data_IF_606502762244
#
_entry.id   IF_606502762244
#
_cell.length_a   1.000
_cell.length_b   1.000
_cell.length_c   1.000
_cell.angle_alpha   90.00
_cell.angle_beta   90.00
_cell.angle_gamma   90.00
#
_symmetry.space_group_name_H-M   'P 1'
#
loop_
_entity.id
_entity.type
_entity.pdbx_description
1 polymer ?
#
# COMPACT_ATOMS: atom_id res chain seq x y z
N UNK A 1 39.49 20.58 9.39
CA UNK A 1 37.98 20.61 9.75
C UNK A 1 38.17 19.19 10.36
N UNK A 2 37.86 19.48 11.88
CA UNK A 2 38.33 18.40 12.75
C UNK A 2 36.23 17.43 12.29
N UNK A 3 36.37 16.00 12.21
CA UNK A 3 35.03 15.86 11.41
C UNK A 3 34.38 15.30 12.94
N UNK A 4 33.17 16.30 12.94
CA UNK A 4 32.34 16.41 14.31
C UNK A 4 31.31 15.08 14.39
N UNK A 5 31.89 14.45 15.20
CA UNK A 5 31.57 12.92 15.87
C UNK A 5 30.23 12.77 16.33
N UNK A 6 29.72 14.03 16.74
CA UNK A 6 28.78 14.42 17.18
C UNK A 6 27.43 14.68 16.05
N UNK A 7 27.95 15.55 15.28
CA UNK A 7 27.26 15.41 13.96
C UNK A 7 26.55 14.24 12.65
N UNK A 8 28.28 13.44 12.44
CA UNK A 8 28.14 11.71 12.14
C UNK A 8 26.87 10.93 13.12
N UNK A 9 26.90 11.01 14.20
CA UNK A 9 25.86 10.53 15.30
C UNK A 9 24.83 10.81 14.94
N UNK A 10 24.30 12.02 15.21
CA UNK A 10 22.77 12.92 14.65
C UNK A 10 22.44 12.68 12.99
N UNK A 11 23.38 12.33 12.42
CA UNK A 11 22.97 11.69 10.84
C UNK A 11 22.53 10.40 11.14
N UNK A 12 22.92 9.47 11.68
CA UNK A 12 23.01 8.18 11.60
C UNK A 12 21.62 7.89 12.56
N UNK A 13 21.65 9.07 13.55
CA UNK A 13 19.82 8.65 14.89
C UNK A 13 18.95 9.23 13.62
N UNK A 14 19.08 10.29 12.76
CA UNK A 14 18.10 10.54 11.34
C UNK A 14 17.63 9.27 10.78
N UNK A 15 18.94 8.87 10.28
CA UNK A 15 18.50 7.35 8.95
C UNK A 15 17.84 6.65 9.54
N UNK A 16 18.54 6.09 10.95
CA UNK A 16 17.87 5.39 11.43
C UNK A 16 16.39 5.44 12.37
N UNK A 17 15.46 6.32 12.44
CA UNK A 17 14.35 7.19 12.33
C UNK A 17 13.73 7.10 11.17
N UNK A 18 14.49 7.52 10.30
CA UNK A 18 13.58 7.78 8.86
C UNK A 18 12.71 6.12 8.48
N UNK A 19 14.46 4.98 8.61
CA UNK A 19 13.90 3.79 8.48
C UNK A 19 12.69 3.49 8.87
N UNK A 20 12.80 3.60 10.26
CA UNK A 20 11.96 2.84 11.67
C UNK A 20 10.40 3.64 10.87
N UNK A 21 10.13 4.63 10.75
CA UNK A 21 8.97 5.78 10.08
C UNK A 21 8.70 4.98 8.65
N UNK A 22 9.48 4.80 7.69
CA UNK A 22 9.46 4.02 7.04
C UNK A 22 8.53 2.60 6.44
N UNK A 23 9.45 1.61 7.23
CA UNK A 23 8.90 0.16 7.83
C UNK A 23 7.09 0.80 8.64
N UNK A 24 6.97 1.67 9.21
CA UNK A 24 5.80 1.38 10.03
C UNK A 24 5.05 2.03 9.00
N UNK A 25 5.12 3.06 7.90
CA UNK A 25 4.26 3.23 7.28
C UNK A 25 3.61 2.17 5.80
N UNK A 26 4.58 0.92 5.48
CA UNK A 26 4.36 0.27 4.88
C UNK A 26 3.19 -0.65 5.45
N UNK A 27 3.69 -0.87 6.65
CA UNK A 27 2.89 -1.81 7.74
C UNK A 27 1.13 -1.37 7.95
N UNK A 28 1.36 0.25 8.02
CA UNK A 28 0.13 1.42 8.10
C UNK A 28 -0.95 0.90 6.79
N UNK A 29 0.03 0.95 5.71
CA UNK A 29 -0.74 0.44 4.04
C UNK A 29 -1.53 -0.41 3.94
N UNK A 30 -0.33 -1.69 4.62
CA UNK A 30 -1.04 -2.89 4.29
C UNK A 30 -2.01 -3.49 5.03
N UNK A 31 -2.17 -2.49 6.31
CA UNK A 31 -3.71 -2.70 7.66
C UNK A 31 -4.65 -1.78 6.60
N UNK A 32 -4.08 -0.32 6.03
CA UNK A 32 -5.25 0.03 5.49
C UNK A 32 -5.85 -0.84 4.10
N UNK A 33 -4.88 -1.35 3.16
CA UNK A 33 -6.01 -2.44 2.60
C UNK A 33 -6.69 -3.34 2.69
N UNK A 34 -5.77 -3.90 3.56
CA UNK A 34 -6.46 -4.87 4.21
C UNK A 34 -8.40 -5.03 5.03
N UNK A 35 -8.31 -3.74 5.64
CA UNK A 35 -9.15 -3.24 6.15
C UNK A 35 -10.29 -3.02 5.34
N UNK A 36 -9.92 -2.16 4.05
CA UNK A 36 -10.72 -2.32 2.84
C UNK A 36 -11.18 -3.36 2.62
N UNK A 37 -10.47 -4.18 2.19
CA UNK A 37 -10.66 -5.87 1.59
C UNK A 37 -12.21 -5.63 2.64
N UNK A 38 -11.68 -6.49 3.94
CA UNK A 38 -12.33 -6.67 5.14
C UNK A 38 -14.09 -5.73 5.38
N UNK A 39 -13.96 -4.59 5.01
CA UNK A 39 -14.95 -3.69 4.60
C UNK A 39 -16.08 -4.19 3.50
N UNK A 40 -15.36 -4.29 2.58
CA UNK A 40 -16.24 -4.87 1.03
C UNK A 40 -16.63 -6.11 1.36
N UNK A 41 -15.89 -7.25 1.99
CA UNK A 41 -16.79 -8.66 1.90
C UNK A 41 -17.79 -8.11 3.42
N UNK A 42 -17.81 -7.31 4.55
CA UNK A 42 -18.73 -7.49 5.34
C UNK A 42 -19.98 -6.82 4.77
N UNK A 43 -19.57 -5.55 3.09
CA UNK A 43 -20.71 -4.91 2.87
C UNK A 43 -21.58 -6.09 1.84
N UNK A 44 -20.69 -7.02 1.03
CA UNK A 44 -20.99 -7.58 0.41
C UNK A 44 -22.14 -8.90 0.85
N UNK A 45 -21.67 -9.43 2.43
CA UNK A 45 -22.51 -10.22 3.14
C UNK A 45 -23.50 -9.52 3.88
N UNK A 46 -23.64 -8.70 4.16
CA UNK A 46 -24.33 -7.54 4.76
C UNK A 46 -25.62 -7.18 3.31
N UNK A 47 -25.48 -7.30 1.78
CA UNK A 47 -26.42 -7.26 1.19
C UNK A 47 -26.67 -8.54 0.58
N UNK A 48 -26.00 -9.88 1.09
CA UNK A 48 -26.61 -10.95 0.67
C UNK A 48 -27.60 -11.56 1.56
N UNK A 49 -27.47 -11.22 2.94
CA UNK A 49 -28.49 -11.16 4.30
C UNK A 49 -29.85 -10.45 3.69
N UNK A 50 -29.89 -9.05 3.29
CA UNK A 50 -30.87 -8.41 3.08
C UNK A 50 -31.53 -9.39 1.79
N UNK A 51 -30.80 -9.74 1.15
CA UNK A 51 -31.52 -10.73 -0.19
C UNK A 51 -32.33 -11.87 0.09
N UNK A 52 -31.15 -12.55 1.07
CA UNK A 52 -31.90 -13.85 1.75
C UNK A 52 -33.28 -13.18 2.75
N UNK A 53 -33.76 -12.07 3.81
CA UNK A 53 -34.39 -12.05 4.52
C UNK A 53 -35.34 -11.09 3.34
N UNK A 54 -35.35 -11.06 2.36
CA UNK A 54 -36.37 -10.66 1.14
C UNK A 54 -37.15 -11.98 0.75
N UNK A 55 -36.55 -12.91 0.45
CA UNK A 55 -36.87 -14.02 -0.09
C UNK A 55 -37.49 -15.31 1.49
N UNK A 56 -37.04 -14.67 2.15
CA UNK A 56 -37.35 -15.48 3.37
C UNK A 56 -39.18 -14.53 3.82
N UNK A 57 -38.90 -13.72 3.22
CA UNK A 57 -40.43 -12.88 3.70
C UNK A 57 -41.38 -13.43 2.66
N UNK A 58 -40.64 -13.24 1.53
CA UNK A 58 -41.74 -13.91 0.30
C UNK A 58 -42.41 -15.10 0.36
N UNK A 59 -41.36 -16.18 1.05
CA UNK A 59 -41.80 -17.52 1.16
C UNK A 59 -42.58 -17.89 2.30
N UNK A 60 -42.51 -16.71 3.54
CA UNK A 60 -43.81 -16.59 3.94
C UNK A 60 -45.15 -16.48 3.82
N UNK A 61 -45.36 -15.09 3.08
CA UNK A 61 -46.40 -14.39 2.64
C UNK A 61 -46.90 -15.98 1.43
N UNK A 62 -46.56 -16.59 0.71
CA UNK A 62 -46.86 -17.31 -0.05
C UNK A 62 -47.45 -18.36 0.92
N UNK A 63 -46.50 -18.83 2.30
CA UNK A 63 -47.38 -19.97 3.01
C UNK A 63 -48.38 -19.52 3.88
N UNK A 64 -48.29 -18.26 3.76
CA UNK A 64 -49.85 -17.64 4.68
C UNK A 64 -50.89 -17.76 3.68
N UNK A 65 -50.39 -17.63 2.61
CA UNK A 65 -51.51 -17.39 1.43
C UNK A 65 -51.98 -18.58 1.16
N UNK A 66 -51.34 -19.75 1.48
CA UNK A 66 -51.28 -21.17 1.41
C UNK A 66 -52.59 -21.83 2.41
N UNK A 67 -52.08 -21.20 3.63
CA UNK A 67 -52.69 -21.50 4.92
C UNK A 67 -54.23 -21.02 4.75
N UNK A 68 -54.07 -19.68 4.30
CA UNK A 68 -55.70 -18.90 4.29
C UNK A 68 -56.81 -19.56 3.35
N UNK A 69 -55.72 -20.05 2.01
CA UNK A 69 -56.95 -20.78 1.19
C UNK A 69 -56.89 -22.40 1.77
N UNK A 70 -56.30 -22.94 2.23
CA UNK A 70 -56.84 -24.20 3.17
C UNK A 70 -57.62 -24.07 4.08
N UNK A 71 -57.58 -23.08 4.83
CA UNK A 71 -58.37 -23.18 5.92
C UNK A 71 -59.70 -22.70 5.62
N UNK A 72 -59.73 -22.03 4.24
CA UNK A 72 -61.58 -21.70 3.92
C UNK A 72 -62.17 -22.98 3.45
N UNK A 73 -61.14 -23.50 2.49
CA UNK A 73 -61.76 -25.04 1.71
C UNK A 73 -62.10 -25.87 3.25
N UNK A 74 -61.17 -26.08 4.08
CA UNK A 74 -61.22 -26.97 4.60
C UNK A 74 -62.65 -26.46 5.81
N UNK A 75 -62.86 -25.36 6.25
CA UNK A 75 -64.46 -24.44 6.61
C UNK A 75 -65.18 -24.87 5.73
N UNK A 76 -65.61 -24.77 4.58
CA UNK A 76 -66.76 -25.15 3.45
C UNK A 76 -66.67 -26.47 3.82
N UNK A 77 -66.04 -27.53 3.81
CA UNK A 77 -66.18 -29.09 4.18
C UNK A 77 -66.57 -29.37 5.22
N UNK A 78 -66.21 -28.59 6.57
CA UNK A 78 -66.37 -28.44 7.84
C UNK A 78 -68.06 -27.93 8.09
N UNK A 79 -68.64 -26.87 7.08
CA UNK A 79 -70.17 -26.57 7.40
C UNK A 79 -70.79 -27.54 6.75
N UNK A 80 -70.27 -27.67 5.29
CA UNK A 80 -71.34 -29.26 4.48
C UNK A 80 -71.50 -30.30 5.40
N UNK A 81 -70.14 -30.58 5.90
CA UNK A 81 -70.33 -32.02 7.44
C UNK A 81 -71.17 -31.83 8.23
N UNK A 82 -70.77 -30.52 9.22
CA UNK A 82 -72.03 -30.54 10.49
C UNK A 82 -73.30 -30.35 9.86
N UNK A 83 -73.73 -29.60 8.78
CA UNK A 83 -74.74 -29.45 8.64
C UNK A 83 -75.78 -31.17 7.84
N UNK A 84 -75.22 -31.32 6.76
CA UNK A 84 -75.65 -32.60 6.45
C UNK A 84 -75.29 -33.43 7.71
N UNK A 85 -74.57 -33.73 8.67
CA UNK A 85 -74.76 -34.91 9.35
C UNK A 85 -75.88 -34.83 10.63
N UNK A 86 -76.27 -33.51 10.89
CA UNK A 86 -77.39 -32.97 12.01
C UNK A 86 -78.88 -33.11 10.90
N UNK A 87 -78.98 -33.30 9.53
CA UNK A 87 -79.92 -33.49 8.67
C UNK A 87 -79.88 -34.96 8.80
N UNK A 88 -78.83 -36.00 9.05
CA UNK A 88 -78.52 -37.05 8.77
C UNK A 88 -79.41 -37.53 9.87
N UNK A 89 -78.89 -37.32 11.33
CA UNK A 89 -79.58 -37.78 12.07
C UNK A 89 -81.01 -37.66 12.76
N UNK A 90 -81.37 -36.38 12.38
CA UNK A 90 -83.34 -36.18 12.70
C UNK A 90 -83.56 -36.89 11.28
N UNK A 91 -83.22 -37.56 10.42
CA UNK A 91 -83.76 -37.95 9.50
C UNK A 91 -83.89 -39.69 9.75
N UNK A 92 -82.42 -39.98 10.76
CA UNK A 92 -82.79 -41.40 10.75
C UNK A 92 -83.36 -42.03 12.07
N UNK A 93 -83.82 -40.65 13.03
CA UNK A 93 -85.12 -40.72 14.05
C UNK A 93 -86.32 -40.95 13.52
N UNK A 94 -86.49 -40.30 12.25
CA UNK A 94 -88.18 -40.11 11.67
C UNK A 94 -87.63 -41.62 10.85
N UNK A 95 -87.04 -41.88 10.13
CA UNK A 95 -86.85 -43.18 9.37
C UNK A 95 -87.17 -44.53 10.60
N UNK A 96 -86.92 -44.61 11.93
CA UNK A 96 -87.13 -45.43 12.76
C UNK A 96 -88.01 -45.15 13.36
N UNK A 97 -88.93 -44.25 13.09
CA UNK A 97 -90.24 -44.00 13.55
C UNK A 97 -91.35 -44.48 13.08
N UNK A 98 -90.82 -44.09 11.20
CA UNK A 98 -91.71 -45.00 10.18
C UNK A 98 -91.86 -46.65 10.12
N UNK A 99 -90.31 -47.54 10.49
CA UNK A 99 -90.11 -48.67 10.81
C UNK A 99 -90.69 -49.34 11.56
N UNK A 100 -91.03 -48.70 12.81
CA UNK A 100 -92.15 -48.92 14.09
C UNK A 100 -93.29 -48.93 13.47
N UNK A 101 -94.04 -48.15 13.30
CA UNK A 101 -95.41 -47.75 12.68
C UNK A 101 -95.33 -49.17 11.73
N UNK A 102 -94.81 -49.02 10.36
CA UNK A 102 -94.87 -49.98 9.79
C UNK A 102 -94.73 -51.34 10.32
N UNK A 103 -94.25 -51.66 11.18
CA UNK A 103 -93.99 -52.87 11.64
C UNK A 103 -95.81 -53.09 12.68
N UNK A 104 -95.77 -52.40 12.88
CA UNK A 104 -97.84 -52.13 13.77
C UNK A 104 -98.44 -52.54 12.92
N UNK A 105 -98.24 -51.57 12.01
CA UNK A 105 -99.72 -52.20 10.85
C UNK A 105 -99.72 -53.27 10.54
N UNK A 106 -98.49 -53.77 10.37
CA UNK A 106 -98.79 -55.20 9.32
C UNK A 106 -99.14 -56.32 10.98
N UNK A 107 -98.49 -56.11 11.94
CA UNK A 107 -98.47 -57.01 12.74
C UNK A 107 -100.13 -57.40 13.19
N UNK A 108 -100.96 -56.05 13.63
CA UNK A 108 -102.02 -55.14 13.49
C UNK A 108 -103.24 -55.93 12.12
N UNK A 109 -102.57 -55.78 11.07
CA UNK A 109 -103.16 -56.72 9.78
C UNK A 109 -103.55 -57.90 9.88
N UNK A 110 -102.05 -58.72 10.53
CA UNK A 110 -102.58 -60.19 10.78
C UNK A 110 -103.32 -60.70 11.86
N UNK A 111 -103.71 -59.83 12.91
CA UNK A 111 -104.52 -60.17 13.89
C UNK A 111 -106.20 -59.69 13.41
N UNK A 112 -105.95 -58.81 13.07
CA UNK A 112 -107.47 -58.51 12.02
C UNK A 112 -107.77 -59.67 10.96
N UNK A 113 -106.83 -60.30 10.51
CA UNK A 113 -107.38 -60.74 9.60
C UNK A 113 -107.34 -62.25 10.13
N UNK A 114 -106.23 -62.62 11.14
CA UNK A 114 -106.50 -64.19 12.04
C UNK A 114 -107.62 -64.19 13.04
N UNK A 115 -108.09 -62.93 13.95
CA UNK A 115 -108.88 -63.06 14.69
C UNK A 115 -109.74 -61.93 14.48
N UNK A 116 -109.82 -61.29 14.18
CA UNK A 116 -110.87 -59.83 14.19
C UNK A 116 -111.61 -59.31 12.39
N UNK A 117 -111.97 -58.65 12.41
CA UNK A 117 -112.83 -58.03 11.04
C UNK A 117 -111.70 -58.10 9.87
N UNK A 118 -111.64 -59.26 9.21
CA UNK A 118 -110.73 -59.56 7.86
C UNK A 118 -111.18 -58.58 6.87
N UNK A 119 -112.31 -57.37 6.76
CA UNK A 119 -112.34 -56.29 5.91
C UNK A 119 -111.06 -55.21 6.31
N UNK A 120 -110.74 -55.27 7.71
CA UNK A 120 -109.93 -54.17 7.78
C UNK A 120 -108.16 -54.45 7.77
N UNK A 121 -108.05 -56.01 7.65
CA UNK A 121 -107.01 -56.13 7.46
C UNK A 121 -105.98 -55.84 5.94
N UNK A 122 -106.60 -55.79 5.13
CA UNK A 122 -106.16 -54.83 4.11
C UNK A 122 -105.81 -53.26 3.45
N UNK A 123 -106.90 -52.55 4.30
CA UNK A 123 -106.25 -51.49 4.92
C UNK A 123 -105.15 -51.17 5.81
N UNK A 124 -105.22 -51.98 6.65
CA UNK A 124 -103.90 -51.48 7.53
C UNK A 124 -102.31 -52.39 6.72
N UNK A 125 -103.08 -53.19 6.20
CA UNK A 125 -101.44 -53.72 5.00
C UNK A 125 -101.22 -52.40 4.53
N UNK A 126 -101.75 -51.60 3.84
CA UNK A 126 -101.97 -51.17 2.49
C UNK A 126 -101.29 -49.56 3.75
N UNK A 127 -101.78 -49.48 4.66
CA UNK A 127 -100.94 -48.30 6.05
C UNK A 127 -99.57 -49.02 5.78
N UNK A 128 -98.93 -49.87 6.31
CA UNK A 128 -98.12 -50.28 6.35
C UNK A 128 -97.16 -50.31 5.29
N UNK A 129 -97.39 -50.52 4.14
CA UNK A 129 -96.92 -50.17 2.71
C UNK A 129 -96.39 -48.58 3.09
N UNK A 130 -97.09 -48.00 3.15
CA UNK A 130 -96.60 -46.28 2.93
C UNK A 130 -95.98 -46.21 4.11
N UNK A 131 -95.99 -46.53 4.96
CA UNK A 131 -94.80 -46.27 5.77
C UNK A 131 -93.19 -46.80 5.54
N UNK A 132 -93.78 -48.18 5.08
CA UNK A 132 -92.26 -48.74 4.22
C UNK A 132 -92.09 -47.22 3.13
N UNK A 133 -93.16 -47.22 2.51
CA UNK A 133 -92.11 -46.28 1.25
C UNK A 133 -91.84 -44.95 1.20
N UNK A 134 -92.14 -44.32 2.56
CA UNK A 134 -91.76 -43.08 3.52
C UNK A 134 -90.19 -43.04 3.95
N UNK A 135 -90.13 -44.54 4.85
CA UNK A 135 -88.93 -45.06 5.31
C UNK A 135 -87.89 -44.91 4.46
N UNK A 136 -87.98 -45.78 2.89
CA UNK A 136 -87.36 -46.07 1.87
C UNK A 136 -86.66 -44.72 0.91
N UNK A 137 -88.25 -44.09 1.32
CA UNK A 137 -87.33 -42.44 0.91
C UNK A 137 -86.62 -41.86 1.96
N UNK A 138 -86.50 -41.60 3.28
CA UNK A 138 -85.82 -41.08 4.35
C UNK A 138 -84.44 -41.56 4.00
N UNK A 139 -84.29 -43.06 3.67
CA UNK A 139 -82.65 -43.70 4.15
C UNK A 139 -82.17 -43.20 2.30
N UNK A 140 -83.14 -42.86 1.58
CA UNK A 140 -82.73 -42.62 0.10
C UNK A 140 -81.66 -40.98 0.66
N UNK A 141 -82.61 -40.46 1.33
CA UNK A 141 -82.01 -39.42 1.59
C UNK A 141 -80.90 -38.92 2.49
N UNK A 142 -80.95 -40.02 3.34
CA UNK A 142 -79.83 -40.13 4.35
C UNK A 142 -78.63 -40.31 3.62
N UNK A 143 -78.83 -41.23 2.33
CA UNK A 143 -77.61 -41.73 1.79
C UNK A 143 -76.77 -40.17 0.80
N UNK A 144 -78.30 -39.73 0.33
CA UNK A 144 -77.65 -38.14 -0.71
C UNK A 144 -76.84 -37.79 0.22
N UNK A 145 -77.25 -37.36 1.33
CA UNK A 145 -76.44 -36.34 2.60
C UNK A 145 -75.11 -36.84 2.72
N UNK A 146 -74.92 -38.48 2.96
CA UNK A 146 -73.85 -38.79 3.20
C UNK A 146 -72.73 -39.27 2.51
N UNK A 147 -73.45 -39.13 1.14
CA UNK A 147 -72.07 -38.93 -0.06
C UNK A 147 -71.95 -37.10 -0.67
N UNK A 148 -73.06 -36.31 -0.49
CA UNK A 148 -72.57 -35.36 -0.31
C UNK A 148 -71.14 -34.96 0.91
N UNK A 149 -71.52 -35.44 1.63
CA UNK A 149 -70.21 -35.19 3.01
C UNK A 149 -68.45 -36.03 2.56
N UNK A 150 -68.80 -37.20 1.81
CA UNK A 150 -67.99 -37.96 1.56
C UNK A 150 -67.54 -36.94 -0.20
N UNK A 151 -68.40 -36.32 -0.78
CA UNK A 151 -67.68 -35.94 -2.15
C UNK A 151 -67.31 -34.34 -1.73
N UNK A 152 -67.70 -33.57 -0.48
CA UNK A 152 -66.94 -32.37 -0.09
C UNK A 152 -65.78 -32.51 0.24
N UNK A 153 -65.67 -33.32 0.87
CA UNK A 153 -64.41 -34.23 1.56
C UNK A 153 -63.28 -34.73 0.45
N UNK A 154 -63.43 -35.54 -0.37
CA UNK A 154 -62.62 -35.49 -1.57
C UNK A 154 -62.20 -34.19 -1.93
N UNK A 155 -63.37 -33.36 -2.64
CA UNK A 155 -62.88 -32.24 -3.08
C UNK A 155 -62.28 -31.23 -2.31
N UNK A 156 -61.91 -31.26 -1.01
CA UNK A 156 -61.66 -30.16 -0.18
C UNK A 156 -59.71 -31.09 -0.18
N UNK A 157 -59.60 -32.07 0.15
CA UNK A 157 -58.80 -33.04 -0.27
C UNK A 157 -57.66 -32.52 -1.52
N UNK A 158 -58.66 -32.42 -2.68
CA UNK A 158 -57.95 -31.97 -4.12
C UNK A 158 -57.23 -30.59 -4.26
N UNK A 159 -58.54 -29.91 -3.57
CA UNK A 159 -58.31 -28.12 -3.85
C UNK A 159 -57.30 -27.92 -2.76
N UNK A 160 -57.32 -28.10 -1.60
CA UNK A 160 -56.44 -27.77 -0.37
C UNK A 160 -55.19 -29.05 0.11
N UNK A 161 -54.84 -29.34 -0.25
CA UNK A 161 -53.37 -30.41 -0.15
C UNK A 161 -52.70 -29.82 1.51
N UNK A 162 -52.19 -30.72 2.04
CA UNK A 162 -51.61 -30.34 2.82
C UNK A 162 -50.75 -28.97 2.80
N UNK A 163 -50.66 -27.79 3.67
CA UNK A 163 -49.69 -26.63 3.14
C UNK A 163 -48.03 -27.26 3.28
N UNK A 164 -47.28 -27.30 2.80
CA UNK A 164 -45.55 -27.11 2.26
C UNK A 164 -45.19 -26.12 2.92
N UNK A 165 -44.23 -26.13 3.69
CA UNK A 165 -43.42 -25.44 4.53
C UNK A 165 -41.92 -25.23 4.02
N UNK A 166 -41.48 -26.39 3.78
CA UNK A 166 -40.34 -26.69 2.99
C UNK A 166 -39.75 -25.66 2.57
N UNK A 167 -40.11 -24.46 2.05
CA UNK A 167 -39.25 -23.38 1.21
C UNK A 167 -39.12 -22.61 2.12
N UNK A 168 -40.09 -21.98 3.13
CA UNK A 168 -39.75 -21.15 3.98
C UNK A 168 -38.88 -21.77 5.25
N UNK A 169 -38.49 -22.91 5.48
CA UNK A 169 -38.00 -23.28 6.76
C UNK A 169 -36.25 -23.22 5.94
N UNK A 170 -36.18 -23.55 4.51
CA UNK A 170 -35.33 -23.47 3.80
C UNK A 170 -34.70 -22.13 3.78
N UNK A 171 -35.33 -21.32 3.54
CA UNK A 171 -34.92 -19.59 3.33
C UNK A 171 -34.68 -18.93 4.72
N UNK A 172 -35.41 -19.83 5.64
CA UNK A 172 -35.01 -18.73 6.84
C UNK A 172 -33.67 -19.86 7.54
N UNK A 173 -33.43 -21.18 6.75
CA UNK A 173 -31.96 -21.73 7.28
C UNK A 173 -31.17 -20.71 6.15
N UNK A 174 -31.25 -20.41 5.06
CA UNK A 174 -30.33 -19.68 4.62
C UNK A 174 -30.13 -17.94 5.14
N UNK A 175 -30.95 -17.40 5.62
CA UNK A 175 -31.18 -16.29 6.07
C UNK A 175 -30.53 -16.01 7.95
N UNK A 176 -30.37 -17.31 8.26
CA UNK A 176 -29.30 -17.58 9.44
C UNK A 176 -28.29 -18.02 9.02
N UNK A 177 -27.76 -18.46 8.29
CA UNK A 177 -26.62 -18.94 8.05
C UNK A 177 -25.98 -17.60 7.62
N UNK A 178 -26.27 -16.42 6.64
CA UNK A 178 -25.73 -15.39 5.89
C UNK A 178 -25.88 -14.05 7.05
N UNK A 179 -26.52 -14.62 8.08
CA UNK A 179 -26.75 -13.21 9.34
C UNK A 179 -25.71 -13.53 9.77
N UNK A 180 -24.70 -15.19 10.28
CA UNK A 180 -24.10 -15.67 10.98
C UNK A 180 -22.87 -15.00 10.32
N UNK A 181 -22.26 -15.35 8.71
CA UNK A 181 -21.39 -14.87 8.05
C UNK A 181 -21.30 -13.07 7.83
N UNK A 182 -22.36 -12.37 8.15
CA UNK A 182 -22.23 -11.05 7.76
C UNK A 182 -21.78 -10.65 9.44
N UNK A 183 -21.89 -11.27 10.25
CA UNK A 183 -21.82 -11.03 11.93
C UNK A 183 -20.34 -11.17 12.11
N UNK A 184 -19.82 -12.37 11.48
CA UNK A 184 -18.32 -12.51 11.65
C UNK A 184 -17.83 -12.11 10.50
N UNK A 185 -18.08 -11.41 9.08
CA UNK A 185 -17.52 -10.25 8.61
C UNK A 185 -17.37 -8.61 9.49
N UNK A 186 -18.06 -8.61 9.63
CA UNK A 186 -18.47 -7.67 10.89
C UNK A 186 -17.43 -7.03 11.95
N UNK A 187 -17.15 -8.51 12.59
CA UNK A 187 -15.80 -8.78 13.30
C UNK A 187 -14.49 -8.55 13.13
N UNK A 188 -14.16 -9.13 11.86
CA UNK A 188 -13.08 -9.08 11.40
C UNK A 188 -13.23 -7.62 10.48
N UNK A 189 -14.34 -6.85 10.07
CA UNK A 189 -13.51 -5.27 9.67
C UNK A 189 -13.46 -4.87 11.21
N UNK A 190 -14.27 -4.75 11.81
CA UNK A 190 -14.10 -3.74 13.38
C UNK A 190 -12.18 -4.39 13.92
N UNK A 191 -12.18 -5.86 13.64
CA UNK A 191 -10.37 -5.68 14.58
C UNK A 191 -9.47 -5.07 13.21
N UNK A 192 -9.38 -5.21 12.02
CA UNK A 192 -8.95 -5.05 11.17
C UNK A 192 -8.44 -3.59 11.43
N UNK A 193 -9.60 -2.97 11.54
CA UNK A 193 -10.08 -0.94 11.48
C UNK A 193 -9.01 -0.54 12.81
N UNK A 194 -9.09 -1.35 13.96
CA UNK A 194 -8.96 -1.21 14.93
C UNK A 194 -7.35 -1.60 14.87
N UNK A 195 -6.34 -2.11 14.16
CA UNK A 195 -5.40 -2.75 13.89
C UNK A 195 -4.70 -1.60 12.93
N UNK A 196 -5.35 -1.05 12.33
CA UNK A 196 -5.20 -0.24 11.12
C UNK A 196 -4.72 1.05 11.80
N UNK A 197 -5.96 1.90 13.13
CA UNK A 197 -5.67 2.54 13.67
C UNK A 197 -4.23 2.51 15.06
N UNK A 198 -4.04 1.90 15.26
CA UNK A 198 -3.06 1.56 16.24
C UNK A 198 -1.62 1.81 15.18
N UNK A 199 -1.99 1.16 14.11
CA UNK A 199 -0.37 1.35 13.24
C UNK A 199 -0.49 2.63 13.01
N UNK A 200 -1.10 3.38 12.34
CA UNK A 200 -1.08 4.77 12.11
C UNK A 200 -0.67 5.56 13.19
N UNK A 201 -1.16 5.19 14.38
CA UNK A 201 -0.36 6.18 15.96
C UNK A 201 1.05 5.47 15.82
N UNK A 202 1.40 4.17 15.68
CA UNK A 202 2.80 3.84 15.54
C UNK A 202 3.63 5.00 14.41
N UNK A 203 3.06 5.02 13.35
CA UNK A 203 3.63 5.87 12.36
C UNK A 203 3.59 6.99 12.66
N UNK A 204 2.46 7.74 12.98
CA UNK A 204 2.25 9.04 13.17
C UNK A 204 3.31 9.09 14.64
N UNK A 205 3.62 8.62 15.23
CA UNK A 205 4.57 8.67 16.55
C UNK A 205 6.65 8.70 16.04
N UNK A 206 6.28 8.14 14.93
CA UNK A 206 8.04 7.93 14.49
C UNK A 206 8.02 8.53 12.95
N UNK A 207 7.37 9.47 12.65
CA UNK A 207 7.04 10.45 12.00
C UNK A 207 7.94 12.12 12.84
N UNK A 208 6.93 11.79 13.94
CA UNK A 208 7.52 12.97 14.91
C UNK A 208 8.78 12.79 15.36
N UNK A 209 9.41 11.67 15.48
CA UNK A 209 10.70 11.12 16.06
C UNK A 209 11.76 11.27 14.85
N UNK A 210 10.97 10.54 13.25
CA UNK A 210 12.16 11.44 12.60
C UNK A 210 12.20 12.84 12.62
N UNK A 211 11.06 13.44 12.84
CA UNK A 211 11.02 15.27 12.38
C UNK A 211 12.47 15.69 13.55
N UNK A 212 12.19 15.20 14.96
CA UNK A 212 13.04 15.57 16.02
C UNK A 212 14.19 15.66 15.74
N UNK A 213 14.85 14.28 15.06
CA UNK A 213 16.21 13.88 14.75
C UNK A 213 16.52 14.86 13.52
N UNK A 214 15.73 15.02 12.79
CA UNK A 214 16.32 16.08 11.49
C UNK A 214 16.57 17.40 12.30
N UNK A 215 15.55 18.04 12.92
CA UNK A 215 15.47 19.17 13.12
C UNK A 215 16.74 19.23 14.02
N UNK A 216 17.27 18.16 15.38
CA UNK A 216 18.55 18.10 15.44
C UNK A 216 20.01 18.06 15.08
N UNK A 217 19.68 17.40 14.08
CA UNK A 217 20.91 17.51 13.01
C UNK A 217 21.33 18.08 12.49
N UNK A 218 19.80 19.36 11.73
CA UNK A 218 20.03 20.41 10.79
C UNK A 218 20.34 21.65 11.69
N UNK A 219 20.04 21.38 13.53
CA UNK A 219 20.47 22.48 14.10
C UNK A 219 22.17 22.79 14.39
N UNK A 220 22.45 21.41 14.39
CA UNK A 220 24.24 20.86 14.76
C UNK A 220 24.81 21.18 13.58
N UNK A 221 24.60 21.24 12.24
CA UNK A 221 25.14 21.36 11.44
C UNK A 221 24.98 23.27 11.30
N UNK A 222 23.79 23.93 11.61
CA UNK A 222 23.82 25.29 11.50
C UNK A 222 24.76 25.84 11.91
N UNK A 223 25.22 25.14 13.34
CA UNK A 223 26.16 25.71 14.47
C UNK A 223 27.63 25.30 13.99
N UNK A 224 27.70 24.27 13.78
CA UNK A 224 29.20 23.64 13.08
C UNK A 224 28.86 24.59 11.62
N UNK A 225 28.58 25.29 10.80
CA UNK A 225 28.77 26.10 10.20
C UNK A 225 29.06 27.81 10.40
N UNK A 226 27.99 27.92 11.26
CA UNK A 226 28.46 29.67 12.03
C UNK A 226 29.97 29.35 12.73
N UNK A 227 29.69 28.52 13.50
CA UNK A 227 31.63 28.31 14.04
C UNK A 227 32.75 28.43 13.32
N UNK A 228 32.61 27.48 12.64
CA UNK A 228 33.69 27.74 11.26
C UNK A 228 33.57 28.83 10.58
N UNK A 229 32.40 29.66 10.44
CA UNK A 229 32.66 31.19 9.87
C UNK A 229 33.25 32.03 10.77
N UNK A 230 32.97 31.80 11.66
CA UNK A 230 33.30 33.06 13.04
C UNK A 230 34.82 32.89 13.08
N UNK A 231 35.30 31.42 13.17
CA UNK A 231 36.92 30.96 13.91
C UNK A 231 37.88 31.81 12.00
N UNK A 232 37.35 31.59 11.08
CA UNK A 232 37.54 31.99 9.81
C UNK A 232 37.61 33.59 9.85
N UNK A 233 36.64 34.34 10.02
CA UNK A 233 36.46 35.28 9.83
C UNK A 233 37.32 36.24 11.22
N UNK A 234 37.39 35.19 12.14
CA UNK A 234 38.52 36.15 13.31
C UNK A 234 39.92 35.35 12.96
N UNK A 235 40.41 34.62 12.17
CA UNK A 235 41.48 34.52 11.65
C UNK A 235 42.25 35.65 10.57
N UNK A 236 41.24 36.04 9.73
CA UNK A 236 41.35 36.89 8.86
C UNK A 236 41.12 38.33 9.44
N UNK A 237 40.76 38.86 10.22
CA UNK A 237 40.74 39.98 11.30
C UNK A 237 42.18 39.71 11.88
N UNK A 238 42.58 38.98 12.43
CA UNK A 238 43.90 38.84 13.49
C UNK A 238 45.12 39.04 11.87
N UNK A 239 44.76 38.76 11.12
CA UNK A 239 45.85 38.34 9.60
C UNK A 239 45.41 40.16 8.67
N UNK A 240 44.59 41.07 9.23
CA UNK A 240 44.37 42.46 8.95
C UNK A 240 43.91 42.56 7.67
N UNK A 241 43.60 40.72 7.23
CA UNK A 241 42.76 41.24 5.78
C UNK A 241 41.66 42.23 5.38
N UNK A 242 41.90 42.65 3.93
CA UNK A 242 40.70 43.88 3.74
C UNK A 242 39.51 43.01 3.32
N UNK A 243 38.16 43.36 4.38
CA UNK A 243 36.30 42.78 4.08
C UNK A 243 36.46 42.48 1.76
N UNK A 244 36.97 42.97 1.48
CA UNK A 244 37.05 42.95 -0.22
C UNK A 244 37.73 41.61 -0.77
N UNK A 245 38.86 40.77 0.63
CA UNK A 245 39.93 40.35 0.04
C UNK A 245 39.21 39.28 0.73
N UNK A 246 38.64 38.65 1.45
CA UNK A 246 37.54 37.96 2.71
C UNK A 246 37.68 36.61 1.90
N UNK A 247 36.52 36.48 0.36
CA UNK A 247 35.52 36.37 -0.02
C UNK A 247 35.91 34.82 -0.38
N UNK A 248 37.17 34.62 -0.87
CA UNK A 248 38.05 33.93 -1.70
C UNK A 248 39.28 33.74 -0.43
N UNK A 249 39.52 33.98 0.34
CA UNK A 249 40.57 33.73 1.39
C UNK A 249 40.64 32.28 1.50
N UNK A 250 42.18 31.92 1.47
CA UNK A 250 42.89 30.39 1.72
C UNK A 250 43.25 30.47 3.09
N UNK A 251 42.87 29.55 3.94
CA UNK A 251 43.36 29.83 4.89
C UNK A 251 44.13 27.93 5.20
N UNK A 252 45.46 28.27 5.57
CA UNK A 252 46.28 26.91 5.75
C UNK A 252 47.41 26.98 7.05
N UNK A 253 46.89 25.95 7.93
CA UNK A 253 47.46 26.04 8.98
C UNK A 253 48.56 24.91 9.16
N UNK A 254 50.21 25.25 9.27
CA UNK A 254 50.81 24.62 9.18
C UNK A 254 51.43 23.68 10.36
N UNK A 255 51.97 22.79 10.19
CA UNK A 255 52.37 21.63 11.55
C UNK A 255 53.67 22.85 12.38
N UNK A 256 54.13 23.96 12.07
CA UNK A 256 55.07 24.44 12.81
C UNK A 256 53.97 25.65 13.61
N UNK A 257 52.54 25.35 14.03
CA UNK A 257 51.82 26.64 14.56
C UNK A 257 51.49 27.81 13.13
N UNK A 258 52.35 28.40 12.58
CA UNK A 258 52.08 29.00 11.71
C UNK A 258 50.31 29.07 10.78
N UNK A 259 50.11 30.46 11.28
CA UNK A 259 48.95 30.12 9.93
C UNK A 259 49.14 31.15 8.93
N UNK A 260 48.97 30.59 7.49
CA UNK A 260 49.51 31.21 6.03
C UNK A 260 47.65 31.37 5.56
N UNK A 261 47.84 32.59 5.55
CA UNK A 261 46.31 33.33 4.59
C UNK A 261 47.00 33.65 3.18
N UNK A 262 46.17 33.31 2.48
CA UNK A 262 46.65 33.88 0.83
C UNK A 262 45.15 34.42 0.61
N UNK A 263 45.16 35.34 0.01
CA UNK A 263 43.75 36.47 -0.09
C UNK A 263 44.19 37.20 -1.53
N UNK A 264 42.72 37.44 -2.10
CA UNK A 264 43.27 38.40 -3.18
C UNK A 264 43.81 37.63 -4.77
N UNK A 265 43.82 38.26 -5.65
CA UNK A 265 44.87 37.99 -6.78
C UNK A 265 43.69 37.45 -7.60
N UNK A 266 43.83 37.51 -9.07
CA UNK A 266 43.22 36.69 -10.12
C UNK A 266 42.80 35.24 -9.87
N UNK A 267 41.46 34.82 -9.74
CA UNK A 267 41.09 33.63 -9.51
C UNK A 267 41.02 32.45 -8.06
N UNK A 268 41.01 33.32 -6.82
CA UNK A 268 41.14 33.09 -5.72
C UNK A 268 41.99 32.94 -4.89
N UNK A 269 41.58 33.00 -3.69
CA UNK A 269 42.77 33.41 -2.43
C UNK A 269 44.36 32.68 -2.74
N UNK A 270 44.83 31.74 -3.30
CA UNK A 270 45.52 31.26 -3.84
C UNK A 270 45.88 31.07 -5.47
N UNK A 271 45.18 32.24 -6.50
CA UNK A 271 45.39 32.39 -7.57
C UNK A 271 46.32 33.75 -8.36
N UNK A 272 46.51 33.70 -9.74
CA UNK A 272 47.36 34.91 -9.99
C UNK A 272 47.24 36.23 -9.08
N UNK A 273 49.15 36.51 -8.67
CA UNK A 273 48.97 38.16 -7.86
C UNK A 273 48.12 37.84 -6.71
N UNK A 274 48.15 36.99 -5.86
CA UNK A 274 47.50 36.70 -4.45
C UNK A 274 48.47 37.21 -3.29
N UNK A 275 47.67 38.16 -2.65
CA UNK A 275 48.57 38.25 -1.50
C UNK A 275 49.11 37.28 -0.34
N UNK A 276 49.49 37.34 0.23
CA UNK A 276 50.16 36.57 1.09
C UNK A 276 50.57 37.09 2.74
N UNK A 277 49.78 36.32 3.54
CA UNK A 277 50.07 36.83 5.27
C UNK A 277 50.25 35.39 6.01
N UNK A 278 51.33 35.45 6.99
CA UNK A 278 52.14 34.82 8.18
C UNK A 278 51.20 35.01 9.27
N UNK A 279 50.61 34.22 10.05
CA UNK A 279 50.22 34.64 11.47
C UNK A 279 51.00 33.51 12.34
N UNK A 280 51.67 34.21 13.51
CA UNK A 280 51.89 33.01 14.56
C UNK A 280 51.15 32.66 15.25
N UNK A 281 51.32 31.42 16.62
CA UNK A 281 50.63 31.17 17.10
C UNK A 281 49.89 32.19 18.42
N UNK A 282 50.35 33.11 18.07
CA UNK A 282 49.94 34.08 19.16
C UNK A 282 49.36 34.69 18.55
N UNK A 283 49.44 34.84 17.45
CA UNK A 283 47.96 35.81 16.23
C UNK A 283 48.97 36.99 15.67
N UNK A 284 50.13 36.92 16.19
CA UNK A 284 50.89 38.67 15.64
C UNK A 284 51.20 37.87 13.84
N UNK A 285 50.95 39.02 13.03
CA UNK A 285 51.70 39.02 11.73
C UNK A 285 52.86 38.79 11.67
N UNK A 286 53.50 37.55 11.21
CA UNK A 286 54.89 37.51 11.01
C UNK A 286 55.49 37.62 9.78
N UNK A 287 54.38 37.99 8.71
CA UNK A 287 55.06 38.02 6.94
C UNK A 287 53.39 38.70 6.67
N UNK A 288 53.51 39.81 5.53
CA UNK A 288 52.27 40.50 5.26
C UNK A 288 53.01 41.11 3.79
N UNK A 289 52.63 40.60 2.75
CA UNK A 289 52.25 41.26 1.50
C UNK A 289 51.00 41.23 0.71
N UNK A 290 50.67 42.40 0.11
CA UNK A 290 49.18 42.60 -0.48
C UNK A 290 49.28 41.73 -1.42
N UNK A 291 48.14 42.18 -2.54
CA UNK A 291 47.79 41.20 -3.05
C UNK A 291 48.48 42.17 -4.76
N UNK A 292 49.40 41.83 -5.69
CA UNK A 292 50.29 42.36 -6.83
C UNK A 292 51.65 43.23 -6.31
N UNK A 293 51.80 43.13 -4.94
CA UNK A 293 52.95 43.54 -4.47
C UNK A 293 54.26 42.60 -4.78
N UNK A 294 55.09 43.01 -5.31
CA UNK A 294 56.39 42.41 -5.55
C UNK A 294 56.87 41.46 -4.12
N UNK A 295 57.70 40.43 -4.46
CA UNK A 295 58.12 39.77 -3.52
C UNK A 295 59.15 40.43 -3.05
N UNK A 296 59.43 41.04 -1.52
CA UNK A 296 61.03 40.58 -1.11
C UNK A 296 61.96 39.49 -1.66
N UNK A 297 63.22 39.97 -1.82
CA UNK A 297 64.08 39.34 -2.65
C UNK A 297 64.67 37.78 -1.71
N UNK A 298 63.81 37.26 -0.94
CA UNK A 298 64.19 36.14 0.09
C UNK A 298 63.11 34.83 -0.19
N UNK A 299 62.53 34.43 -1.34
CA UNK A 299 62.32 33.10 -1.59
C UNK A 299 62.45 32.97 -2.98
N UNK A 300 63.16 33.45 -3.50
CA UNK A 300 63.76 32.44 -5.02
C UNK A 300 64.55 31.85 -4.13
N UNK A 301 64.83 30.44 -3.70
CA UNK A 301 65.95 29.96 -3.59
C UNK A 301 66.24 29.37 -4.98
N UNK A 302 67.51 30.25 -5.09
CA UNK A 302 68.49 29.94 -6.12
C UNK A 302 69.18 28.27 -5.91
N UNK A 303 68.39 27.60 -5.95
CA UNK A 303 68.96 26.33 -6.46
C UNK A 303 68.70 25.46 -7.51
N UNK A 304 69.82 25.53 -8.28
CA UNK A 304 69.61 25.11 -10.38
C UNK A 304 68.98 24.73 -11.32
N UNK A 305 68.97 25.73 -11.92
CA UNK A 305 68.93 26.33 -13.32
C UNK A 305 70.18 26.06 -14.18
N UNK A 306 71.22 25.26 -13.82
CA UNK A 306 72.42 25.02 -14.73
C UNK A 306 71.72 24.35 -15.81
N UNK A 307 72.46 24.11 -17.31
CA UNK A 307 72.60 22.96 -18.39
C UNK A 307 73.03 21.38 -17.49
N UNK A 308 72.32 20.82 -17.52
CA UNK A 308 72.21 19.55 -16.56
C UNK A 308 71.69 19.14 -15.70
N UNK A 309 70.69 20.07 -15.18
CA UNK A 309 69.79 20.06 -13.80
C UNK A 309 68.89 19.05 -13.96
N UNK A 310 68.46 18.36 -13.03
CA UNK A 310 67.25 16.97 -13.20
C UNK A 310 66.31 17.79 -12.33
N UNK A 311 66.47 18.76 -11.49
CA UNK A 311 64.87 19.62 -11.12
C UNK A 311 64.38 20.62 -11.20
N UNK A 312 63.18 21.12 -11.69
CA UNK A 312 62.88 22.87 -11.74
C UNK A 312 61.38 22.50 -10.68
N UNK A 313 61.09 23.41 -9.55
CA UNK A 313 60.51 23.80 -8.93
C UNK A 313 59.81 22.48 -8.29
N UNK A 314 60.38 21.47 -7.61
CA UNK A 314 60.34 20.27 -6.87
C UNK A 314 59.98 19.44 -8.07
N UNK A 315 59.85 19.60 -9.49
CA UNK A 315 59.67 18.47 -10.10
C UNK A 315 60.78 17.91 -10.90
N UNK A 316 60.84 16.80 -11.54
CA UNK A 316 62.16 15.86 -12.31
C UNK A 316 61.93 17.18 -13.74
N UNK A 317 63.30 17.54 -14.16
CA UNK A 317 63.33 18.73 -15.31
C UNK A 317 64.62 17.98 -15.83
N UNK A 318 64.59 18.70 -17.23
CA UNK A 318 65.84 18.54 -17.87
C UNK A 318 66.07 19.99 -18.55
N UNK A 319 67.11 20.97 -18.21
CA UNK A 319 67.72 21.74 -18.93
C UNK A 319 69.01 21.74 -19.88
N UNK A 320 68.43 21.96 -21.31
CA UNK A 320 69.14 22.06 -22.14
C UNK A 320 69.52 23.49 -23.09
N UNK A 321 70.30 23.89 -23.85
CA UNK A 321 70.72 24.86 -23.82
C UNK A 321 69.53 24.82 -25.31
N UNK A 322 68.88 25.95 -25.64
CA UNK A 322 67.93 26.30 -26.97
C UNK A 322 68.79 26.42 -28.16
N UNK A 323 68.41 25.29 -28.73
CA UNK A 323 68.70 25.15 -30.66
C UNK A 323 68.48 26.56 -31.45
N UNK A 324 69.45 26.88 -32.27
CA UNK A 324 69.58 28.57 -33.18
C UNK A 324 69.26 29.75 -32.03
N UNK A 325 69.52 29.43 -30.55
CA UNK A 325 69.20 30.98 -30.00
C UNK A 325 71.08 31.39 -29.21
N UNK A 326 71.49 32.58 -29.28
CA UNK A 326 72.75 32.71 -28.41
C UNK A 326 73.22 31.45 -27.42
N UNK A 327 74.27 32.23 -26.84
CA UNK A 327 74.56 31.22 -25.41
C UNK A 327 73.82 31.59 -24.46
N UNK A 328 73.54 31.08 -23.83
CA UNK A 328 72.68 31.08 -21.90
C UNK A 328 71.75 31.20 -22.39
N UNK A 329 70.48 31.14 -23.59
CA UNK A 329 69.44 30.69 -23.54
C UNK A 329 69.03 29.31 -23.60
N UNK A 330 68.00 28.74 -22.40
CA UNK A 330 67.54 27.78 -22.24
C UNK A 330 66.10 27.10 -22.45
N UNK A 331 66.09 25.61 -22.93
CA UNK A 331 65.03 24.83 -22.57
C UNK A 331 65.18 24.15 -21.64
N UNK A 332 63.51 23.99 -20.79
CA UNK A 332 63.45 23.66 -19.57
C UNK A 332 62.44 22.47 -19.77
N UNK A 333 62.50 21.06 -19.53
CA UNK A 333 61.43 20.71 -19.87
C UNK A 333 61.19 19.87 -18.23
N UNK A 334 59.86 19.63 -17.42
CA UNK A 334 59.58 19.45 -16.90
C UNK A 334 57.98 18.14 -16.81
N UNK A 335 58.04 17.35 -15.52
CA UNK A 335 57.51 16.46 -15.71
C UNK A 335 56.49 16.71 -14.12
N UNK A 336 55.10 15.75 -14.01
CA UNK A 336 55.32 16.17 -12.85
C UNK A 336 55.12 14.70 -11.68
N UNK A 337 56.00 14.12 -12.33
CA UNK A 337 56.15 12.51 -11.89
C UNK A 337 57.04 11.72 -12.77
N UNK A 338 58.39 10.70 -12.86
CA UNK A 338 58.99 9.53 -12.84
C UNK A 338 60.20 10.62 -14.32
N UNK A 339 60.81 9.80 -14.75
CA UNK A 339 62.03 9.88 -15.69
C UNK A 339 61.45 10.65 -16.99
N UNK A 340 62.32 12.05 -17.27
CA UNK A 340 61.41 12.48 -18.79
C UNK A 340 62.29 11.82 -19.67
N UNK A 341 61.64 10.73 -20.67
CA UNK A 341 61.63 10.36 -21.58
C UNK A 341 61.22 10.96 -22.99
N UNK A 342 61.52 11.02 -24.28
CA UNK A 342 61.52 11.88 -25.50
C UNK A 342 60.23 11.69 -25.32
N UNK A 343 59.01 11.21 -25.48
CA UNK A 343 58.10 10.96 -25.65
C UNK A 343 56.42 10.73 -24.74
N UNK A 344 57.17 11.53 -23.68
CA UNK A 344 55.71 11.51 -22.66
C UNK A 344 55.50 12.92 -22.32
N UNK A 345 54.37 13.00 -22.57
CA UNK A 345 53.44 14.81 -22.14
C UNK A 345 54.61 15.59 -21.36
N UNK A 346 55.11 16.84 -21.26
CA UNK A 346 55.75 17.73 -20.49
C UNK A 346 55.74 18.91 -20.89
N UNK A 347 55.89 19.64 -19.57
CA UNK A 347 55.99 20.94 -19.62
C UNK A 347 57.15 21.39 -20.31
N UNK A 348 57.36 22.82 -20.85
CA UNK A 348 58.23 23.18 -21.89
C UNK A 348 58.58 24.80 -21.19
N UNK A 349 59.50 25.02 -21.00
CA UNK A 349 59.76 26.77 -20.46
C UNK A 349 60.70 27.09 -21.69
N UNK A 350 60.84 27.94 -22.27
CA UNK A 350 62.10 28.86 -22.85
C UNK A 350 62.71 30.03 -21.95
N UNK A 351 63.76 29.65 -21.56
CA UNK A 351 64.79 30.95 -20.83
C UNK A 351 65.90 31.75 -21.76
N UNK A 352 65.86 32.92 -21.42
CA UNK A 352 67.39 33.60 -21.56
C UNK A 352 67.99 33.59 -20.80
N UNK A 353 69.27 34.24 -21.24
CA UNK A 353 70.59 34.14 -20.19
C UNK A 353 70.39 35.04 -19.15
N UNK A 354 69.19 35.85 -18.66
CA UNK A 354 69.00 36.65 -17.35
C UNK A 354 67.84 35.90 -16.67
N UNK A 355 67.71 34.63 -17.21
CA UNK A 355 66.56 34.41 -16.76
C UNK A 355 64.52 34.76 -17.04
N UNK A 356 64.69 35.34 -17.49
CA UNK A 356 63.45 35.92 -18.30
C UNK A 356 62.51 34.75 -19.48
N UNK A 357 61.02 34.54 -18.65
CA UNK A 357 60.75 33.82 -19.32
C UNK A 357 60.02 34.07 -21.02
N UNK A 358 60.22 33.83 -21.84
CA UNK A 358 59.91 33.71 -23.46
C UNK A 358 59.12 32.46 -23.62
N UNK A 359 58.40 31.43 -23.37
CA UNK A 359 57.61 30.78 -23.77
C UNK A 359 57.27 29.84 -22.39
N UNK A 360 56.15 29.55 -22.72
CA UNK A 360 55.57 28.30 -21.45
C UNK A 360 54.62 27.67 -21.92
N UNK A 361 54.57 25.88 -21.06
CA UNK A 361 53.48 25.30 -21.60
C UNK A 361 53.68 24.36 -20.72
N UNK A 362 52.63 24.14 -20.08
CA UNK A 362 52.16 23.28 -18.93
C UNK A 362 51.82 21.75 -19.51
N UNK A 363 52.24 20.48 -18.41
CA UNK A 363 52.17 19.38 -18.58
C UNK A 363 50.55 18.97 -18.99
N UNK A 364 50.34 18.67 -19.86
CA UNK A 364 49.07 18.83 -20.89
C UNK A 364 48.14 19.10 -21.44
N UNK A 365 48.97 20.49 -22.14
CA UNK A 365 48.66 21.17 -23.50
C UNK A 365 49.14 21.18 -24.27
N UNK A 366 48.10 20.55 -25.77
CA UNK A 366 48.30 19.56 -26.98
C UNK A 366 49.19 20.24 -27.95
N UNK A 367 50.23 20.04 -28.45
CA UNK A 367 50.73 20.84 -29.52
C UNK A 367 49.70 21.29 -30.81
N UNK A 368 49.39 22.71 -30.83
CA UNK A 368 48.88 23.16 -32.13
C UNK A 368 50.23 23.74 -32.91
N UNK A 369 50.59 23.29 -34.11
CA UNK A 369 50.99 24.19 -35.16
C UNK A 369 50.67 25.73 -34.87
N UNK A 370 50.89 26.67 -35.75
CA UNK A 370 50.83 28.18 -36.15
C UNK A 370 49.14 28.30 -36.83
N UNK A 371 49.03 26.94 -37.63
CA UNK A 371 47.35 26.96 -38.32
C UNK A 371 46.45 26.44 -37.73
N UNK A 372 46.68 25.70 -36.17
CA UNK A 372 45.63 25.21 -35.70
C UNK A 372 45.05 23.91 -35.78
N UNK A 373 45.83 23.48 -36.51
CA UNK A 373 45.45 21.60 -36.73
C UNK A 373 46.15 20.56 -35.90
N UNK A 374 45.43 19.87 -35.49
CA UNK A 374 46.20 17.92 -34.50
C UNK A 374 46.62 17.36 -35.48
N UNK A 375 47.51 17.03 -35.17
CA UNK A 375 48.57 15.93 -36.05
C UNK A 375 47.84 14.59 -34.47
N UNK A 376 47.09 13.69 -35.59
CA UNK A 376 46.44 12.81 -35.08
C UNK A 376 47.54 11.83 -34.89
N UNK A 377 48.28 11.05 -34.14
CA UNK A 377 48.96 9.63 -34.16
C UNK A 377 48.41 8.92 -32.95
N UNK A 378 47.25 8.04 -33.16
CA UNK A 378 47.25 7.18 -33.11
C UNK A 378 47.36 6.32 -31.43
N UNK A 379 46.88 6.57 -30.31
CA UNK A 379 47.65 5.14 -29.48
C UNK A 379 46.02 4.20 -29.26
N UNK A 380 46.41 2.93 -29.91
CA UNK A 380 45.58 1.94 -29.92
C UNK A 380 44.92 1.59 -28.43
N UNK A 381 43.69 1.97 -28.52
CA UNK A 381 42.43 0.85 -27.09
C UNK A 381 42.44 -0.70 -27.81
N UNK A 382 43.56 -1.24 -27.59
CA UNK A 382 43.27 -3.13 -27.42
C UNK A 382 44.52 -3.77 -26.78
N UNK A 383 44.48 -3.60 -25.78
CA UNK A 383 45.77 -4.42 -25.39
C UNK A 383 45.62 -4.75 -23.41
N UNK A 384 44.27 -5.08 -23.22
CA UNK A 384 44.12 -5.29 -22.22
C UNK A 384 42.90 -6.78 -21.81
N UNK A 385 42.45 -7.47 -22.80
CA UNK A 385 41.78 -8.67 -22.67
C UNK A 385 42.17 -9.60 -23.59
N UNK A 386 43.23 -10.54 -22.91
CA UNK A 386 43.47 -11.98 -23.56
C UNK A 386 44.84 -12.62 -23.06
N UNK A 387 44.67 -12.64 -21.48
CA UNK A 387 45.82 -13.68 -20.59
C UNK A 387 44.99 -14.62 -19.62
N UNK A 388 44.08 -15.41 -20.22
CA UNK A 388 43.70 -16.22 -19.13
C UNK A 388 43.64 -17.13 -20.00
N UNK A 389 44.12 -18.50 -20.77
CA UNK A 389 43.73 -19.50 -21.37
C UNK A 389 45.32 -20.59 -21.48
N UNK A 390 45.00 -21.11 -20.68
CA UNK A 390 45.63 -22.71 -20.32
C UNK A 390 47.10 -23.12 -20.34
N UNK A 391 47.80 -24.00 -19.13
CA UNK A 391 48.55 -25.31 -19.14
C UNK A 391 48.48 -25.05 -17.86
N UNK A 392 48.52 -25.81 -16.92
CA UNK A 392 48.68 -27.86 -17.37
C UNK A 392 47.76 -28.82 -16.28
N UNK A 393 46.67 -29.61 -16.86
CA UNK A 393 47.27 -31.04 -15.78
C UNK A 393 47.37 -31.55 -14.58
N UNK A 394 46.91 -31.88 -13.54
CA UNK A 394 46.21 -33.42 -14.20
C UNK A 394 45.16 -33.23 -13.01
#
# INVERSE_FOLDING_TARGET
>A
MSRSHELDRLKAEQDAAFQRKQEAYQNYKCAKESTDIAHDVMQRAWDERVRAREKMNEAFEQRKESFEHHDSVWGEYARIRDYNNSQIESLKYDADYEHRAMQDCFDRASDAYTYGNKSEAPILSQEGHEHKERRDELNAEISRLANEVKSAKASAEMRAPKVDSSSFESAKAEFERLKEIHESAQTEFKNQKAERDRLKCIFDALQEEHMRCQKAFQNRLALIKSDNQRERDTILDKAGIAYYEREDAKIVQKNDGTTQIYHGGVGGGDGLGHGHTAIDNNGNVTYARGAFEEHGGENYVESRLAIGTDYFDGKPAKVRQKPGKPEGWRDVFFVNSGNIGDDIGHGHIVLDPDNNVHYYRDVWQEHRDENGRRDDFLIDEDADIKKQGDTHRI
#
